data_IF_391421014472
#
_entry.id   IF_391421014472
#
_cell.length_a   1.000
_cell.length_b   1.000
_cell.length_c   1.000
_cell.angle_alpha   90.00
_cell.angle_beta   90.00
_cell.angle_gamma   90.00
#
_symmetry.space_group_name_H-M   'P 1'
#
loop_
_entity.id
_entity.type
_entity.pdbx_description
1 polymer ?
#
# COMPACT_ATOMS: atom_id res chain seq x y z
N UNK A 1 -4.06 -23.33 -3.60
CA UNK A 1 -3.81 -21.94 -4.89
C UNK A 1 -4.20 -20.50 -4.28
N UNK A 2 -4.73 -20.58 -3.27
CA UNK A 2 -4.62 -19.48 -3.08
C UNK A 2 -4.03 -18.86 -2.04
N UNK A 3 -3.26 -19.58 -1.08
CA UNK A 3 -1.82 -19.57 -0.15
C UNK A 3 -0.90 -19.15 -0.75
N UNK A 4 -0.44 -19.55 -2.75
CA UNK A 4 0.75 -18.42 -3.47
C UNK A 4 0.53 -17.41 -3.67
N UNK A 5 -0.99 -17.25 -4.25
CA UNK A 5 -1.31 -15.83 -4.18
C UNK A 5 -1.22 -14.81 -3.26
N UNK A 6 -1.32 -15.13 -1.98
CA UNK A 6 -1.31 -14.83 -0.30
C UNK A 6 0.14 -14.17 -0.73
N UNK A 7 1.40 -15.44 -0.32
CA UNK A 7 2.50 -15.47 -0.42
C UNK A 7 3.26 -14.27 -1.41
N UNK A 8 2.81 -14.51 -2.97
CA UNK A 8 3.00 -13.68 -3.81
C UNK A 8 3.04 -11.70 -3.55
N UNK A 9 1.47 -11.96 -2.89
CA UNK A 9 1.35 -10.30 -2.82
C UNK A 9 1.94 -9.90 -1.15
N UNK A 10 2.36 -11.00 -0.68
CA UNK A 10 3.18 -10.44 0.40
C UNK A 10 4.59 -9.87 0.17
N UNK A 11 4.86 -10.74 -0.60
CA UNK A 11 6.72 -10.58 -1.58
C UNK A 11 6.50 -9.40 -2.67
N UNK A 12 5.36 -9.12 -3.27
CA UNK A 12 5.04 -8.05 -4.04
C UNK A 12 4.75 -6.52 -3.20
N UNK A 13 3.59 -6.73 -2.16
CA UNK A 13 4.53 -5.08 -1.11
C UNK A 13 5.47 -4.98 -0.51
N UNK A 14 6.68 -5.98 -0.34
CA UNK A 14 7.65 -6.10 0.56
C UNK A 14 8.83 -5.50 -1.05
N UNK A 15 8.84 -6.10 -1.81
CA UNK A 15 9.24 -5.38 -2.94
C UNK A 15 8.68 -3.82 -3.66
N UNK A 16 7.41 -3.64 -3.91
CA UNK A 16 6.62 -2.35 -3.85
C UNK A 16 7.77 -1.25 -2.72
N UNK A 17 7.37 -1.36 -1.75
CA UNK A 17 7.84 -0.53 -0.52
C UNK A 17 9.73 -0.68 -0.99
N UNK A 18 10.13 -1.66 -0.89
CA UNK A 18 11.52 -1.53 -1.29
C UNK A 18 11.43 -0.44 -2.37
N UNK A 19 11.16 -0.62 -3.76
CA UNK A 19 11.18 0.31 -4.77
C UNK A 19 10.92 1.60 -4.42
N UNK A 20 9.93 1.73 -4.08
CA UNK A 20 9.67 3.47 -3.72
C UNK A 20 10.83 3.86 -2.51
N UNK A 21 11.57 2.94 -2.00
CA UNK A 21 12.02 3.69 -1.11
C UNK A 21 13.60 4.02 -1.86
N UNK A 22 13.85 3.39 -2.36
CA UNK A 22 15.29 3.35 -3.49
C UNK A 22 14.92 4.25 -4.94
N UNK A 23 13.71 4.62 -5.34
CA UNK A 23 13.33 5.92 -5.70
C UNK A 23 13.48 7.14 -5.30
N UNK A 24 12.98 7.20 -3.98
CA UNK A 24 13.43 8.49 -3.55
C UNK A 24 14.49 8.78 -2.65
N UNK A 25 15.60 7.96 -3.09
CA UNK A 25 16.88 7.92 -2.98
C UNK A 25 17.75 8.60 -3.76
N UNK A 26 17.22 8.43 -5.17
CA UNK A 26 17.70 9.49 -6.60
C UNK A 26 17.39 10.79 -7.01
N UNK A 27 18.62 11.56 -6.61
CA UNK A 27 18.74 13.08 -6.84
C UNK A 27 18.38 12.96 -7.73
N UNK A 28 16.95 12.95 -8.50
CA UNK A 28 16.72 13.74 -9.93
C UNK A 28 17.83 15.17 -10.51
N UNK A 29 18.53 14.44 -11.31
CA UNK A 29 19.18 15.71 -12.00
C UNK A 29 18.53 17.09 -13.14
N UNK A 30 17.59 16.77 -13.32
CA UNK A 30 16.73 17.49 -14.70
C UNK A 30 15.45 17.36 -14.03
N UNK A 31 14.59 18.47 -14.47
CA UNK A 31 13.50 18.53 -14.02
C UNK A 31 12.05 17.79 -15.32
N UNK A 32 12.17 17.23 -16.51
CA UNK A 32 11.55 15.95 -16.49
C UNK A 32 12.16 15.07 -16.35
N UNK A 33 13.09 14.91 -15.82
CA UNK A 33 13.51 13.34 -14.80
C UNK A 33 12.80 13.50 -13.18
N UNK A 34 12.67 14.58 -12.74
CA UNK A 34 11.94 14.55 -11.80
C UNK A 34 10.80 14.33 -11.69
N UNK A 35 9.44 14.48 -12.37
CA UNK A 35 8.10 14.45 -12.87
C UNK A 35 7.95 12.58 -13.52
N UNK A 36 9.11 11.75 -13.74
CA UNK A 36 8.97 10.79 -14.09
C UNK A 36 9.41 10.15 -13.11
N UNK A 37 10.41 10.63 -12.27
CA UNK A 37 10.18 9.51 -10.95
C UNK A 37 9.08 10.00 -9.91
N UNK A 38 8.48 11.42 -9.98
CA UNK A 38 7.34 11.37 -9.05
C UNK A 38 6.24 10.27 -9.25
N UNK A 39 5.99 10.18 -10.87
CA UNK A 39 4.87 9.26 -11.54
C UNK A 39 5.18 8.22 -11.19
N UNK A 40 6.77 7.61 -11.06
CA UNK A 40 7.00 5.87 -10.57
C UNK A 40 6.85 6.23 -9.38
N UNK A 41 7.15 6.77 -8.60
CA UNK A 41 6.98 6.72 -7.21
C UNK A 41 5.28 6.21 -7.19
N UNK A 42 4.60 7.47 -7.30
CA UNK A 42 2.82 7.49 -7.50
C UNK A 42 2.52 5.96 -8.09
N UNK A 43 2.96 5.19 -8.49
CA UNK A 43 2.26 4.08 -9.30
C UNK A 43 2.75 2.86 -8.59
N UNK A 44 3.70 2.81 -8.02
CA UNK A 44 4.22 2.14 -6.88
C UNK A 44 3.49 2.11 -5.01
N UNK A 45 3.32 3.53 -4.95
CA UNK A 45 2.43 3.80 -4.04
C UNK A 45 0.93 3.21 -4.27
N UNK A 46 0.40 2.96 -5.39
CA UNK A 46 -1.16 2.72 -5.55
C UNK A 46 -1.33 1.60 -5.31
N UNK A 47 0.23 0.89 -6.21
CA UNK A 47 0.17 -0.74 -6.28
C UNK A 47 0.04 -1.11 -4.45
N UNK A 48 1.14 -0.34 -3.68
CA UNK A 48 1.07 -0.87 -2.31
C UNK A 48 -0.45 -0.91 -1.73
N UNK A 49 -1.32 0.47 -1.91
CA UNK A 49 -2.71 0.86 -1.71
C UNK A 49 -3.54 -0.32 -1.92
N UNK A 50 -3.59 -1.13 -3.57
CA UNK A 50 -4.23 -2.05 -3.99
C UNK A 50 -4.02 -3.20 -2.99
N UNK A 51 -2.72 -3.59 -2.68
CA UNK A 51 -2.38 -4.86 -2.04
C UNK A 51 -2.89 -4.60 -0.60
N UNK A 52 -3.26 -4.04 -0.06
CA UNK A 52 -3.30 -3.81 1.59
C UNK A 52 -4.77 -3.88 1.46
N UNK A 53 -5.97 -3.93 0.02
CA UNK A 53 -7.38 -4.69 -0.11
C UNK A 53 -7.16 -6.00 -0.38
N UNK A 54 -6.31 -7.02 -1.11
CA UNK A 54 -6.62 -7.46 -1.84
C UNK A 54 -5.94 -8.95 -0.72
N UNK A 55 -4.69 -8.41 0.50
CA UNK A 55 -3.92 -9.49 1.36
C UNK A 55 -5.09 -9.60 2.44
N UNK A 56 -6.02 -8.69 2.83
CA UNK A 56 -7.27 -9.18 3.93
C UNK A 56 -8.38 -10.39 3.25
N UNK A 57 -8.18 -9.66 2.00
CA UNK A 57 -9.62 -10.47 1.18
C UNK A 57 -9.09 -12.00 0.83
N UNK A 58 -7.78 -11.99 0.89
CA UNK A 58 -7.35 -13.68 0.54
C UNK A 58 -7.23 -14.17 1.62
N UNK A 59 -6.68 -13.78 2.86
CA UNK A 59 -6.47 -14.36 4.07
C UNK A 59 -8.44 -14.88 4.41
N UNK A 60 -9.32 -14.07 4.27
CA UNK A 60 -10.68 -14.48 4.44
C UNK A 60 -10.77 -15.43 4.00
N UNK A 61 -10.79 -15.42 2.54
CA UNK A 61 -10.96 -16.69 1.97
C UNK A 61 -10.21 -17.92 2.31
N UNK A 62 -9.02 -18.12 2.69
CA UNK A 62 -8.47 -18.84 3.68
C UNK A 62 -9.16 -19.45 4.71
N UNK A 63 -9.76 -18.20 5.59
CA UNK A 63 -10.03 -19.02 6.43
C UNK A 63 -11.87 -19.44 6.38
N UNK A 64 -11.94 -19.83 5.38
CA UNK A 64 -13.20 -20.48 5.17
C UNK A 64 -14.40 -19.38 5.18
N UNK A 65 -14.12 -18.25 4.53
CA UNK A 65 -15.09 -17.03 4.68
C UNK A 65 -16.19 -17.48 3.76
N UNK A 66 -17.44 -16.80 4.39
CA UNK A 66 -18.81 -17.45 4.53
C UNK A 66 -19.45 -16.35 3.13
N UNK A 67 -20.60 -16.68 2.13
CA UNK A 67 -20.70 -16.08 1.32
C UNK A 67 -21.78 -14.99 1.80
N UNK A 68 -21.64 -14.06 2.89
CA UNK A 68 -22.13 -13.24 3.25
C UNK A 68 -21.57 -11.96 3.11
N UNK A 69 -21.86 -11.01 3.90
CA UNK A 69 -21.37 -9.67 3.72
C UNK A 69 -20.24 -9.06 4.74
N UNK A 70 -19.56 -10.47 4.93
CA UNK A 70 -18.42 -10.51 5.98
C UNK A 70 -16.89 -9.74 4.85
N UNK A 71 -16.57 -9.86 3.65
CA UNK A 71 -16.05 -9.69 2.76
C UNK A 71 -16.19 -8.02 2.50
N UNK A 72 -17.33 -7.39 2.74
CA UNK A 72 -17.37 -6.10 2.74
C UNK A 72 -16.98 -5.56 3.75
N UNK A 73 -17.09 -5.97 4.34
CA UNK A 73 -16.82 -5.44 6.17
C UNK A 73 -15.19 -5.66 6.69
N UNK A 74 -14.69 -6.80 5.96
CA UNK A 74 -13.34 -6.62 5.65
C UNK A 74 -12.71 -5.68 4.75
N UNK A 75 -13.26 -5.58 3.68
CA UNK A 75 -12.76 -4.24 3.30
C UNK A 75 -12.62 -2.90 2.97
N UNK A 76 -13.95 -2.58 3.94
CA UNK A 76 -14.55 -1.57 4.94
C UNK A 76 -13.72 -1.29 6.11
N UNK A 77 -13.48 -2.47 6.71
CA UNK A 77 -12.29 -2.35 7.63
C UNK A 77 -11.09 -1.91 7.49
N UNK A 78 -10.41 -2.39 5.63
CA UNK A 78 -9.03 -2.28 5.46
C UNK A 78 -9.37 -1.01 5.03
N UNK A 79 -9.57 -0.38 4.20
CA UNK A 79 -10.52 1.04 4.13
C UNK A 79 -10.22 2.12 5.28
N UNK A 80 -10.70 2.09 6.25
CA UNK A 80 -10.44 2.90 7.57
C UNK A 80 -9.23 2.43 7.82
N UNK A 81 -8.75 1.57 8.38
CA UNK A 81 -7.39 1.06 8.74
C UNK A 81 -6.15 2.20 7.92
N UNK A 82 -6.68 2.23 6.10
CA UNK A 82 -5.49 2.93 5.54
C UNK A 82 -5.67 4.20 6.06
N UNK A 83 -7.08 5.03 5.92
CA UNK A 83 -7.26 6.47 6.26
C UNK A 83 -6.29 6.52 7.55
N UNK A 84 -6.94 5.98 8.34
CA UNK A 84 -5.97 6.39 10.15
C UNK A 84 -4.53 6.25 10.09
N UNK A 85 -4.19 5.26 9.07
CA UNK A 85 -2.35 4.98 8.91
C UNK A 85 -2.08 6.39 8.06
N UNK A 86 -2.89 6.65 7.00
CA UNK A 86 -2.49 8.09 6.36
C UNK A 86 -2.89 9.26 6.69
N UNK A 87 -3.62 9.66 8.18
CA UNK A 87 -4.09 10.37 8.62
C UNK A 87 -2.87 10.57 9.63
N UNK A 88 -2.58 9.58 10.27
CA UNK A 88 -1.48 9.32 11.67
C UNK A 88 -0.18 9.71 11.07
N UNK A 89 0.16 9.12 9.62
CA UNK A 89 1.65 9.61 9.53
C UNK A 89 1.62 11.07 8.66
N UNK A 90 0.44 11.67 8.36
CA UNK A 90 0.21 13.05 7.93
C UNK A 90 0.74 14.21 9.09
N UNK A 91 -0.45 13.69 10.06
CA UNK A 91 -0.29 14.23 11.47
C UNK A 91 1.18 14.67 12.09
N UNK A 92 1.90 13.33 11.92
CA UNK A 92 3.66 13.02 12.41
C UNK A 92 3.97 14.00 11.77
N UNK A 93 4.13 14.12 10.19
CA UNK A 93 5.09 14.69 9.66
C UNK A 93 4.77 16.83 9.41
N UNK A 94 3.68 16.52 9.54
CA UNK A 94 3.16 18.25 10.05
C UNK A 94 3.76 18.55 11.54
N UNK A 95 3.31 17.38 12.28
CA UNK A 95 4.19 17.89 13.88
C UNK A 95 5.59 18.26 13.84
N UNK A 96 6.36 17.58 13.15
CA UNK A 96 7.75 17.76 12.92
C UNK A 96 7.97 18.55 11.66
N UNK A 97 7.73 19.40 11.30
CA UNK A 97 7.53 20.68 10.02
C UNK A 97 7.18 21.84 10.61
N UNK A 98 6.72 21.95 12.18
CA UNK A 98 6.09 22.91 13.07
C UNK A 98 6.84 23.05 14.32
N UNK A 99 8.01 22.11 14.52
CA UNK A 99 9.14 22.34 15.58
C UNK A 99 10.55 22.62 14.86
#
# INVERSE_FOLDING_TARGET
MLIFLLAGAILLLMFSTKRIRSIEKVKPTTGPKEMLQILRSLFWGLLVLMLFFLIPMIIWKLSGGSNNWDGVYIIFASAIGTIVLFFSYYSRLKAKHLR
#
